data_IF_528861663094
#
_entry.id   IF_528861663094
#
_cell.length_a   1.000
_cell.length_b   1.000
_cell.length_c   1.000
_cell.angle_alpha   90.00
_cell.angle_beta   90.00
_cell.angle_gamma   90.00
#
_symmetry.space_group_name_H-M   'P 1'
#
loop_
_entity.id
_entity.type
_entity.pdbx_description
1 polymer ?
#
# COMPACT_ATOMS: atom_id res chain seq x y z
N UNK A 1 10.76 -0.89 -20.24
CA UNK A 1 9.72 0.72 -19.59
C UNK A 1 10.85 1.38 -19.33
N UNK A 2 9.84 2.40 -19.47
CA UNK A 2 10.34 3.90 -19.50
C UNK A 2 10.37 4.22 -17.80
N UNK A 3 11.27 5.36 -17.29
CA UNK A 3 11.91 5.44 -15.71
C UNK A 3 11.18 7.33 -15.75
N UNK A 4 10.88 7.52 -14.85
CA UNK A 4 10.65 8.97 -14.43
C UNK A 4 12.01 9.74 -14.53
N UNK A 5 12.56 8.83 -13.49
CA UNK A 5 14.27 10.04 -13.17
C UNK A 5 15.14 8.57 -13.54
N UNK A 6 16.04 9.10 -13.15
CA UNK A 6 17.27 8.33 -13.12
C UNK A 6 17.41 7.20 -12.04
N UNK A 7 16.87 7.47 -10.67
CA UNK A 7 17.30 7.12 -9.34
C UNK A 7 16.10 5.75 -9.33
N UNK A 8 14.95 5.93 -9.99
CA UNK A 8 14.09 4.72 -10.34
C UNK A 8 14.78 3.81 -11.02
N UNK A 9 15.64 3.00 -10.87
CA UNK A 9 16.37 1.96 -11.60
C UNK A 9 15.65 0.40 -10.85
N UNK A 10 14.77 0.37 -10.06
CA UNK A 10 14.25 -0.96 -10.33
C UNK A 10 12.80 -1.09 -10.82
N UNK A 11 12.54 -2.50 -10.41
CA UNK A 11 10.85 -2.02 -10.90
C UNK A 11 10.52 -3.21 -9.47
N UNK A 12 9.25 -2.90 -9.12
CA UNK A 12 8.68 -3.64 -8.11
C UNK A 12 7.00 -4.03 -8.62
N UNK A 13 6.74 -5.10 -8.19
CA UNK A 13 5.57 -5.65 -8.44
C UNK A 13 4.65 -6.22 -7.12
N UNK A 14 3.23 -5.77 -7.61
CA UNK A 14 1.82 -6.47 -6.86
C UNK A 14 1.10 -6.88 -7.55
N UNK A 15 0.34 -8.12 -7.40
CA UNK A 15 1.02 -9.13 -5.90
C UNK A 15 2.82 -9.39 -6.49
N UNK A 16 3.56 -9.75 -5.28
CA UNK A 16 4.66 -9.56 -5.61
C UNK A 16 4.95 -10.98 -6.83
N UNK A 17 5.99 -11.43 -7.55
CA UNK A 17 6.38 -12.59 -8.15
C UNK A 17 6.64 -13.65 -7.47
N UNK A 18 7.13 -13.54 -6.26
CA UNK A 18 7.36 -14.51 -5.43
C UNK A 18 5.67 -15.17 -4.74
N UNK A 19 4.55 -14.81 -5.02
CA UNK A 19 3.30 -15.52 -4.65
C UNK A 19 2.35 -15.97 -5.90
N UNK A 20 0.96 -16.58 -5.42
CA UNK A 20 0.86 -17.59 -6.44
C UNK A 20 -0.18 -16.56 -7.43
N UNK A 21 -0.80 -15.27 -7.02
CA UNK A 21 -1.38 -14.15 -7.34
C UNK A 21 -0.63 -13.19 -8.06
N UNK A 22 0.88 -13.13 -7.84
CA UNK A 22 1.71 -12.64 -9.23
C UNK A 22 1.49 -13.17 -10.64
N UNK A 23 2.72 -12.77 -11.20
CA UNK A 23 2.83 -12.73 -12.67
C UNK A 23 1.81 -11.59 -13.78
N UNK A 24 1.02 -12.56 -14.25
CA UNK A 24 0.72 -11.67 -15.76
C UNK A 24 -0.89 -11.29 -14.47
N UNK A 25 -0.88 -10.04 -14.96
CA UNK A 25 -1.78 -9.18 -14.37
C UNK A 25 -1.23 -8.40 -13.47
N UNK A 26 -0.21 -8.65 -12.75
CA UNK A 26 0.62 -7.86 -11.31
C UNK A 26 0.87 -6.40 -12.37
N UNK A 27 0.56 -5.42 -11.48
CA UNK A 27 0.90 -3.81 -11.19
C UNK A 27 2.85 -3.84 -10.98
N UNK A 28 3.15 -3.34 -11.99
CA UNK A 28 4.66 -2.84 -11.91
C UNK A 28 5.00 -1.62 -11.82
N UNK A 29 5.24 -0.82 -10.86
CA UNK A 29 5.88 0.73 -10.83
C UNK A 29 7.55 0.58 -10.58
N UNK A 30 8.05 1.78 -10.97
CA UNK A 30 9.49 1.84 -11.24
C UNK A 30 9.45 2.59 -9.79
N UNK A 31 10.39 2.48 -8.97
CA UNK A 31 10.92 2.69 -7.90
C UNK A 31 12.60 2.92 -7.64
N UNK A 32 13.05 3.55 -6.75
CA UNK A 32 14.44 3.68 -6.08
C UNK A 32 14.88 2.22 -5.76
N UNK A 33 16.27 2.22 -6.40
CA UNK A 33 16.44 0.76 -5.95
C UNK A 33 16.76 0.04 -4.52
N UNK A 34 17.46 1.00 -4.00
CA UNK A 34 17.47 1.04 -2.62
C UNK A 34 16.08 0.44 -2.02
N UNK A 35 15.44 1.05 -1.96
CA UNK A 35 13.90 1.44 -1.21
C UNK A 35 13.20 -0.50 -1.38
N UNK A 36 13.06 -0.64 -2.93
CA UNK A 36 12.55 -1.73 -3.15
C UNK A 36 13.50 -2.99 -3.11
N UNK A 37 15.17 -2.59 -2.90
CA UNK A 37 15.83 -3.83 -1.96
C UNK A 37 15.25 -4.02 -0.54
N UNK A 38 15.23 -2.84 -0.10
CA UNK A 38 14.85 -3.25 1.30
C UNK A 38 13.58 -3.69 1.23
N UNK A 39 12.39 -3.74 0.89
CA UNK A 39 11.08 -4.70 0.64
C UNK A 39 11.58 -5.41 0.01
N UNK A 40 11.92 -5.79 -0.75
CA UNK A 40 12.49 -7.46 -1.08
C UNK A 40 13.57 -8.42 0.08
N UNK A 41 14.25 -7.17 0.89
CA UNK A 41 14.92 -8.00 1.70
C UNK A 41 14.10 -7.99 2.94
N UNK A 42 13.11 -7.44 3.47
CA UNK A 42 11.83 -7.71 4.24
C UNK A 42 10.92 -8.76 3.98
N UNK A 43 10.54 -9.02 2.94
CA UNK A 43 9.96 -10.03 2.11
C UNK A 43 10.76 -11.32 2.34
N UNK A 44 11.50 -10.99 1.90
CA UNK A 44 12.22 -12.36 1.98
C UNK A 44 12.99 -13.16 3.45
N UNK A 45 13.03 -11.97 4.44
CA UNK A 45 13.46 -12.39 5.90
C UNK A 45 12.14 -12.76 6.42
N UNK A 46 10.66 -12.27 6.11
CA UNK A 46 9.34 -13.42 6.70
C UNK A 46 9.49 -14.77 6.23
N UNK A 47 9.63 -14.31 4.67
CA UNK A 47 9.63 -15.82 4.40
C UNK A 47 10.37 -16.97 4.38
N UNK A 48 11.36 -16.20 4.80
CA UNK A 48 12.57 -17.48 5.65
C UNK A 48 12.14 -17.69 6.72
N UNK A 49 11.92 -16.75 7.61
CA UNK A 49 11.46 -16.69 9.40
C UNK A 49 10.03 -17.66 9.46
N UNK A 50 8.90 -17.38 9.26
CA UNK A 50 7.62 -17.85 8.95
C UNK A 50 7.39 -19.22 8.33
N UNK A 51 7.56 -18.44 6.67
CA UNK A 51 7.13 -19.60 6.09
C UNK A 51 8.50 -20.91 5.62
N UNK A 52 9.42 -20.64 6.14
CA UNK A 52 10.80 -21.63 6.04
C UNK A 52 11.04 -21.86 4.38
N UNK A 53 10.31 -20.91 3.50
CA UNK A 53 9.85 -20.96 2.16
C UNK A 53 9.57 -22.47 1.89
N UNK A 54 8.47 -22.47 2.43
CA UNK A 54 7.05 -23.52 2.44
C UNK A 54 5.90 -22.35 1.97
N UNK A 55 4.94 -23.43 1.26
CA UNK A 55 4.06 -22.75 0.79
C UNK A 55 2.98 -22.31 2.32
N UNK A 56 2.82 -20.95 2.37
CA UNK A 56 2.07 -20.28 3.18
C UNK A 56 0.82 -19.38 2.66
N UNK A 57 0.27 -18.80 3.45
CA UNK A 57 -0.69 -17.25 2.93
C UNK A 57 -0.73 -16.51 4.03
N UNK A 58 -0.47 -15.26 3.52
CA UNK A 58 -0.35 -13.73 4.71
C UNK A 58 -1.50 -12.86 3.61
N UNK A 59 -1.02 -11.95 4.67
CA UNK A 59 -2.10 -10.65 3.85
C UNK A 59 -0.94 -9.41 3.82
N UNK A 60 -0.72 -8.69 3.23
CA UNK A 60 -0.14 -7.57 3.43
C UNK A 60 -0.79 -5.79 4.30
N UNK A 61 -0.05 -6.05 4.77
CA UNK A 61 -0.69 -4.71 5.81
C UNK A 61 0.02 -3.22 5.54
N UNK A 62 -0.23 -2.13 5.85
CA UNK A 62 0.13 -0.65 5.53
C UNK A 62 1.03 -0.24 6.95
N UNK A 63 1.88 -0.57 7.27
CA UNK A 63 2.32 0.34 8.50
C UNK A 63 2.31 2.14 8.65
N UNK A 64 2.26 2.41 9.81
CA UNK A 64 1.84 4.12 9.69
C UNK A 64 1.37 4.81 8.69
N UNK A 65 -0.12 4.69 8.70
CA UNK A 65 -0.89 5.02 7.47
C UNK A 65 -0.87 6.80 7.00
N UNK A 66 -0.40 7.44 8.31
CA UNK A 66 -0.04 9.14 8.74
C UNK A 66 1.43 9.41 9.11
N UNK A 67 2.49 8.65 8.85
CA UNK A 67 3.92 8.98 8.90
C UNK A 67 4.10 9.73 7.53
N UNK A 68 4.23 10.97 7.62
CA UNK A 68 4.92 11.77 6.61
C UNK A 68 4.17 11.38 4.75
N UNK A 69 3.37 12.20 4.99
CA UNK A 69 2.61 12.63 3.86
C UNK A 69 2.64 11.49 2.92
N UNK A 70 2.74 9.91 2.85
CA UNK A 70 2.47 8.77 2.41
C UNK A 70 1.20 8.67 2.02
N UNK A 71 0.25 9.00 0.55
CA UNK A 71 -1.25 8.98 0.33
C UNK A 71 -1.39 7.58 0.06
N UNK A 72 -1.23 6.71 1.20
CA UNK A 72 -1.84 5.83 1.44
C UNK A 72 -3.28 5.85 1.10
N UNK A 73 -3.64 6.18 -0.10
CA UNK A 73 -5.18 6.86 -0.70
C UNK A 73 -6.11 7.34 0.27
N UNK A 74 -5.19 8.55 1.12
CA UNK A 74 -6.17 9.81 1.30
C UNK A 74 -5.80 11.13 0.64
N UNK A 75 -7.10 11.11 -0.82
CA UNK A 75 -7.32 11.40 -1.81
C UNK A 75 -5.93 12.01 -2.65
N UNK A 76 -4.94 11.24 -2.52
CA UNK A 76 -3.63 11.25 -3.15
C UNK A 76 -3.56 12.15 -4.06
N UNK A 77 -3.55 13.70 -3.95
CA UNK A 77 -3.54 14.33 -5.37
C UNK A 77 -2.13 14.63 -6.29
N UNK A 78 -1.27 13.52 -5.90
CA UNK A 78 -0.57 13.11 -7.02
C UNK A 78 -0.86 13.01 -8.18
N UNK A 79 -0.29 13.57 -9.59
CA UNK A 79 -0.80 12.83 -10.78
C UNK A 79 -0.35 11.59 -11.07
N UNK A 80 -0.69 10.63 -12.10
CA UNK A 80 0.13 9.56 -12.40
C UNK A 80 1.17 10.06 -13.28
N UNK A 81 2.08 9.32 -12.79
CA UNK A 81 3.54 9.86 -13.35
C UNK A 81 4.05 9.28 -14.69
N UNK A 82 3.26 8.12 -15.07
CA UNK A 82 3.21 7.26 -16.36
C UNK A 82 4.34 6.22 -16.25
N UNK A 83 4.45 5.78 -15.36
CA UNK A 83 5.66 4.78 -15.02
C UNK A 83 5.06 3.50 -13.99
N UNK A 84 3.37 3.22 -14.46
CA UNK A 84 2.74 1.95 -13.83
C UNK A 84 2.45 1.25 -15.29
N UNK A 85 2.78 -0.38 -15.74
CA UNK A 85 3.21 -1.29 -16.46
C UNK A 85 2.02 -2.62 -15.82
N UNK A 86 1.65 -3.17 -16.86
CA UNK A 86 1.17 -4.53 -16.21
C UNK A 86 1.81 -5.50 -17.46
N UNK A 87 2.06 -6.61 -16.64
CA UNK A 87 2.67 -7.71 -17.94
C UNK A 87 1.53 -8.38 -18.66
N UNK A 88 1.10 -8.52 -19.61
CA UNK A 88 -0.02 -8.99 -20.19
C UNK A 88 0.60 -9.51 -22.11
N UNK A 89 0.33 -11.34 -22.11
CA UNK A 89 0.64 -11.27 -23.27
C UNK A 89 1.68 -11.22 -23.59
N UNK A 90 3.25 -11.81 -22.77
CA UNK A 90 4.77 -12.10 -22.59
C UNK A 90 4.87 -10.28 -22.88
N UNK A 91 4.32 -9.05 -22.81
CA UNK A 91 5.12 -7.53 -23.30
C UNK A 91 4.34 -7.18 -21.79
N UNK A 92 5.17 -6.01 -21.51
CA UNK A 92 4.56 -4.74 -20.29
C UNK A 92 4.09 -4.17 -21.25
N UNK A 93 2.83 -4.22 -21.19
CA UNK A 93 1.80 -2.95 -21.71
C UNK A 93 2.26 -1.28 -20.44
N UNK A 94 1.77 -0.19 -20.56
CA UNK A 94 1.36 1.15 -20.04
C UNK A 94 0.28 0.64 -19.26
N UNK A 95 0.03 0.59 -18.11
CA UNK A 95 -0.87 0.28 -17.26
C UNK A 95 -1.48 1.74 -16.39
N UNK A 96 -0.55 2.69 -17.07
CA UNK A 96 -1.06 4.06 -16.34
C UNK A 96 -2.46 4.26 -16.26
N UNK A 97 -2.94 5.02 -15.16
CA UNK A 97 -4.89 4.78 -15.25
C UNK A 97 -5.26 5.83 -15.69
N UNK A 98 -4.46 6.84 -16.24
CA UNK A 98 -4.59 7.76 -16.82
C UNK A 98 -3.74 7.93 -18.66
N UNK A 99 -4.63 7.22 -19.58
CA UNK A 99 -4.13 7.12 -20.64
C UNK A 99 -3.75 8.21 -21.65
N UNK A 100 -4.94 9.19 -21.23
CA UNK A 100 -5.65 10.68 -22.39
C UNK A 100 -4.84 11.83 -21.60
N UNK A 101 -3.73 12.20 -22.33
CA UNK A 101 -3.11 13.24 -21.82
C UNK A 101 -3.72 14.30 -22.45
N UNK A 102 -4.95 14.75 -22.45
CA UNK A 102 -6.13 15.71 -23.22
C UNK A 102 -6.92 16.34 -21.85
N UNK A 103 -6.35 15.79 -20.74
CA UNK A 103 -7.64 16.01 -19.79
C UNK A 103 -6.20 16.53 -18.43
N UNK A 104 -5.30 16.69 -17.91
CA UNK A 104 -4.40 16.56 -17.46
C UNK A 104 -3.74 17.81 -18.30
N UNK A 105 -3.67 19.25 -18.10
CA UNK A 105 -2.48 20.58 -17.55
C UNK A 105 -1.93 19.62 -16.49
N UNK A 106 -0.39 19.62 -16.55
CA UNK A 106 0.43 19.05 -15.72
C UNK A 106 0.84 19.63 -14.29
N UNK A 107 -0.21 18.73 -13.53
CA UNK A 107 -0.22 18.76 -11.89
C UNK A 107 -1.54 18.89 -11.27
N UNK A 108 -2.41 17.75 -12.11
CA UNK A 108 -4.16 18.01 -11.98
C UNK A 108 -4.03 16.81 -10.61
N UNK A 109 -5.01 17.33 -9.85
CA UNK A 109 -5.30 15.72 -8.43
C UNK A 109 -5.72 14.44 -9.29
N UNK A 110 -5.02 13.40 -9.11
CA UNK A 110 -5.56 11.97 -10.06
C UNK A 110 -6.84 11.70 -9.34
N UNK A 111 -7.67 11.54 -10.04
CA UNK A 111 -9.16 10.89 -9.69
C UNK A 111 -9.18 9.27 -8.89
N UNK A 112 -8.99 8.69 -7.96
CA UNK A 112 -9.61 7.16 -7.84
C UNK A 112 -10.55 6.93 -8.87
N UNK A 113 -10.17 5.97 -9.43
CA UNK A 113 -11.35 4.78 -9.98
C UNK A 113 -12.37 4.49 -9.52
N UNK A 114 -13.79 4.91 -9.93
CA UNK A 114 -14.64 4.83 -8.91
C UNK A 114 -14.79 3.54 -8.66
N UNK A 115 -14.25 2.58 -9.72
CA UNK A 115 -14.67 1.11 -9.53
C UNK A 115 -13.71 0.56 -8.54
N UNK A 116 -12.56 1.22 -8.29
CA UNK A 116 -11.64 0.58 -7.23
C UNK A 116 -10.92 1.45 -5.81
N UNK A 117 -12.05 2.79 -6.06
CA UNK A 117 -12.10 3.40 -4.91
C UNK A 117 -12.78 2.81 -3.66
N UNK A 118 -11.74 2.76 -2.68
CA UNK A 118 -12.68 2.98 -1.52
C UNK A 118 -12.52 3.66 -0.41
N UNK A 119 -13.54 3.96 0.11
CA UNK A 119 -13.49 5.38 1.15
C UNK A 119 -12.28 5.27 2.57
N UNK A 120 -11.44 6.53 2.20
CA UNK A 120 -10.66 5.81 3.76
C UNK A 120 -10.91 6.04 4.99
N UNK A 121 -12.34 6.59 5.24
CA UNK A 121 -12.75 5.78 6.20
C UNK A 121 -13.48 4.63 6.73
N UNK A 122 -13.56 4.05 5.66
CA UNK A 122 -14.18 3.02 5.54
C UNK A 122 -13.02 1.74 5.68
N UNK A 123 -11.25 1.90 6.14
CA UNK A 123 -10.34 1.15 5.34
C UNK A 123 -10.04 1.02 7.09
N UNK A 124 -9.73 -0.57 7.51
CA UNK A 124 -9.94 -0.67 8.85
C UNK A 124 -8.41 -0.37 8.93
N UNK A 125 -8.13 0.12 10.72
CA UNK A 125 -7.03 1.04 10.80
C UNK A 125 -6.43 -0.26 12.80
N UNK A 126 -5.92 -0.73 12.79
CA UNK A 126 -5.74 -1.49 14.05
C UNK A 126 -4.33 -1.03 14.91
N UNK A 127 -4.47 -0.57 16.43
CA UNK A 127 -3.48 -0.67 17.15
C UNK A 127 -2.97 -2.21 17.43
N UNK A 128 -1.59 -2.00 17.27
CA UNK A 128 -0.39 -3.22 17.51
C UNK A 128 -0.30 -2.74 19.23
N UNK A 129 0.51 -3.96 19.56
CA UNK A 129 0.93 -4.31 21.37
C UNK A 129 2.32 -2.80 21.49
N UNK A 130 2.52 -2.92 20.33
CA UNK A 130 3.98 -2.05 20.63
C UNK A 130 3.65 -0.46 20.33
N UNK A 131 2.56 -0.25 20.41
CA UNK A 131 1.78 1.14 20.05
C UNK A 131 1.79 1.39 18.53
N UNK A 132 2.45 0.62 17.66
CA UNK A 132 2.48 0.89 16.18
C UNK A 132 0.54 0.91 15.89
N UNK A 133 0.93 1.86 14.48
CA UNK A 133 -0.55 1.34 13.83
C UNK A 133 -0.43 0.61 12.26
N UNK A 134 -1.45 -0.07 12.22
CA UNK A 134 -1.50 -0.86 10.57
C UNK A 134 -2.85 -0.58 10.02
N UNK A 135 -2.68 -0.11 8.87
CA UNK A 135 -3.88 -0.17 8.07
C UNK A 135 -3.78 -1.71 6.83
N UNK A 136 -5.27 -1.92 6.78
CA UNK A 136 -5.74 -3.45 5.64
C UNK A 136 -5.85 -2.73 4.32
N UNK A 137 -5.31 -2.93 3.55
CA UNK A 137 -6.02 -2.55 2.65
C UNK A 137 -7.24 -3.72 1.85
N UNK A 138 -8.04 -4.15 2.58
CA UNK A 138 -9.34 -5.11 2.01
C UNK A 138 -10.59 -3.88 2.10
N UNK A 139 -11.26 -4.52 1.41
CA UNK A 139 -12.76 -3.95 1.41
C UNK A 139 -13.35 -4.81 2.12
N UNK A 140 -13.27 -5.93 2.53
CA UNK A 140 -13.82 -6.91 2.99
C UNK A 140 -14.11 -6.89 5.01
N UNK A 141 -14.84 -5.62 4.80
CA UNK A 141 -14.95 -5.79 6.37
C UNK A 141 -15.55 -6.45 7.15
N UNK A 142 -15.95 -7.87 6.83
CA UNK A 142 -16.27 -8.99 7.71
C UNK A 142 -15.31 -9.50 8.28
N UNK A 143 -14.14 -9.83 7.42
CA UNK A 143 -12.64 -10.69 8.38
C UNK A 143 -12.67 -11.15 9.89
N UNK A 144 -12.70 -11.58 10.58
CA UNK A 144 -12.13 -11.31 12.02
C UNK A 144 -10.47 -11.80 11.80
N UNK A 145 -10.13 -10.88 12.70
CA UNK A 145 -8.60 -10.77 13.06
C UNK A 145 -8.71 -11.49 14.46
N UNK A 146 -9.21 -11.63 15.17
CA UNK A 146 -8.87 -12.30 16.11
C UNK A 146 -7.75 -13.48 16.34
N UNK A 147 -6.99 -13.89 17.02
CA UNK A 147 -5.71 -14.34 16.99
C UNK A 147 -4.71 -14.19 15.63
N UNK A 148 -5.15 -13.19 14.68
CA UNK A 148 -3.90 -13.13 14.06
C UNK A 148 -2.39 -12.61 14.45
N UNK A 149 -1.58 -12.57 13.72
CA UNK A 149 -0.04 -11.92 13.65
C UNK A 149 0.29 -10.99 13.25
N UNK A 150 0.57 -9.44 13.26
CA UNK A 150 0.94 -9.03 12.16
C UNK A 150 2.62 -9.29 12.21
N UNK A 151 3.18 -9.34 11.40
CA UNK A 151 4.31 -9.39 11.09
C UNK A 151 4.96 -7.47 10.70
N UNK A 152 5.57 -7.28 11.34
CA UNK A 152 6.57 -6.34 11.39
C UNK A 152 8.55 -6.58 11.24
N UNK A 153 9.39 -5.37 10.26
CA UNK A 153 10.38 -5.68 10.23
C UNK A 153 11.22 -4.75 10.10
N UNK A 154 12.16 -4.60 11.46
CA UNK A 154 12.75 -3.39 11.46
C UNK A 154 13.91 -3.77 12.06
N UNK A 155 15.37 -2.92 10.96
CA UNK A 155 16.60 -3.21 11.34
C UNK A 155 16.69 -4.87 10.91
N UNK A 156 16.11 -5.49 9.35
CA UNK A 156 16.30 -6.54 9.18
C UNK A 156 15.95 -7.89 10.14
N UNK A 157 15.37 -7.31 11.04
CA UNK A 157 14.38 -8.39 11.93
C UNK A 157 12.96 -8.38 11.90
N UNK A 158 12.56 -9.58 11.82
CA UNK A 158 11.37 -9.96 12.23
C UNK A 158 10.54 -10.02 13.48
N UNK A 159 9.67 -9.38 13.60
CA UNK A 159 9.10 -8.94 14.82
C UNK A 159 7.75 -9.08 14.32
N UNK A 160 6.65 -10.49 15.88
CA UNK A 160 5.30 -10.49 16.05
C UNK A 160 5.00 -9.63 16.94
N UNK A 161 4.20 -8.95 16.41
CA UNK A 161 2.83 -8.07 16.93
C UNK A 161 1.49 -8.27 17.07
N UNK A 162 0.71 -8.37 18.09
CA UNK A 162 -0.82 -8.51 18.31
C UNK A 162 -1.52 -7.40 17.72
N UNK A 163 -2.67 -7.25 17.27
CA UNK A 163 -3.75 -6.26 17.20
C UNK A 163 -4.36 -6.32 19.00
N UNK A 164 -4.30 -5.05 19.41
CA UNK A 164 -4.55 -4.95 20.80
C UNK A 164 -6.39 -4.18 20.54
N UNK A 165 -6.26 -3.83 19.45
CA UNK A 165 -7.99 -3.48 18.80
C UNK A 165 -8.27 -2.77 17.60
N UNK A 166 -9.43 -2.64 17.13
CA UNK A 166 -9.51 -1.93 15.90
C UNK A 166 -9.37 -1.21 16.34
N UNK A 167 -9.68 0.04 15.82
CA UNK A 167 -9.62 1.73 15.81
C UNK A 167 -10.96 2.42 15.17
N UNK A 168 -12.08 3.35 15.54
CA UNK A 168 -13.28 3.53 14.85
C UNK A 168 -13.40 5.19 15.53
N UNK A 169 -13.67 5.57 14.39
CA UNK A 169 -14.39 6.70 14.58
C UNK A 169 -12.67 7.46 14.70
N UNK A 170 -13.24 8.63 15.71
CA UNK A 170 -11.96 9.33 15.95
C UNK A 170 -11.00 8.93 16.36
N UNK A 171 -10.45 7.55 16.42
CA UNK A 171 -9.48 7.15 17.21
C UNK A 171 -8.91 6.49 15.86
N UNK A 172 -9.03 6.46 14.91
CA UNK A 172 -8.38 6.97 13.86
C UNK A 172 -7.61 7.44 13.56
N UNK A 173 -6.75 7.46 12.39
CA UNK A 173 -5.83 7.96 12.22
C UNK A 173 -6.34 9.75 11.15
N UNK A 174 -6.58 10.65 11.65
CA UNK A 174 -7.38 12.35 10.96
C UNK A 174 -7.45 11.97 9.22
N UNK A 175 -6.69 11.31 8.30
CA UNK A 175 -6.71 10.84 6.98
C UNK A 175 -7.83 9.60 6.86
N UNK A 176 -7.90 9.03 7.87
CA UNK A 176 -9.15 7.94 7.68
C UNK A 176 -10.13 8.03 8.68
N UNK A 177 -10.20 8.94 9.44
CA UNK A 177 -11.52 9.36 9.86
C UNK A 177 -12.46 9.59 8.93
N UNK A 178 -14.15 9.22 9.17
CA UNK A 178 -15.57 9.90 8.15
C UNK A 178 -15.48 11.59 8.41
N UNK A 179 -15.20 12.40 7.09
CA UNK A 179 -15.40 13.72 6.91
C UNK A 179 -16.41 14.56 7.93
N UNK A 180 -17.22 13.68 8.48
CA UNK A 180 -18.15 14.49 9.53
C UNK A 180 -17.62 14.61 10.81
N UNK A 181 -16.28 13.71 11.17
CA UNK A 181 -15.61 13.88 12.72
C UNK A 181 -14.31 14.69 12.25
N UNK A 182 -13.88 15.00 11.43
CA UNK A 182 -12.61 15.73 11.35
C UNK A 182 -13.42 17.26 11.43
N UNK A 183 -12.71 17.65 13.08
CA UNK A 183 -13.00 19.04 13.40
C UNK A 183 -12.00 20.28 12.21
N UNK A 184 -13.01 21.14 11.09
CA UNK A 184 -12.74 21.66 10.19
C UNK A 184 -11.58 22.69 10.76
N UNK A 185 -9.97 22.59 10.03
CA UNK A 185 -9.48 23.65 10.30
C UNK A 185 -9.67 24.78 10.88
N UNK A 186 -10.41 25.55 11.78
CA UNK A 186 -10.42 26.93 12.29
C UNK A 186 -9.18 27.83 11.76
N UNK A 187 -8.69 28.05 10.20
CA UNK A 187 -7.75 28.88 10.06
C UNK A 187 -7.43 29.97 10.94
N UNK A 188 -5.98 29.60 11.75
CA UNK A 188 -5.49 30.83 12.07
C UNK A 188 -4.00 31.51 10.87
#
# INVERSE_FOLDING_TARGET
MAKPNADENSCDEYPFASVTEGGTGAILRCTEGVENTAEGNALNGFLNSRCKYRPCSFMITFGNPNSGQTPFCQDGGGANDEFEYTFVGGQFQLACRDINSTQDDKWVLHKSDAADFFPPHLRREFLLEDGSRTVLPTRDLTISYDGVIFHTFRNNTVYELRAVRELHGQEKSPGLQDPSLQIPNSGV
#
